data_IF_537974149240
#
_entry.id   IF_537974149240
#
_cell.length_a   1.000
_cell.length_b   1.000
_cell.length_c   1.000
_cell.angle_alpha   90.00
_cell.angle_beta   90.00
_cell.angle_gamma   90.00
#
_symmetry.space_group_name_H-M   'P 1'
#
loop_
_entity.id
_entity.type
_entity.pdbx_description
1 polymer ?
#
# COMPACT_ATOMS: atom_id res chain seq x y z
N UNK A 1 -57.51 -21.83 -27.54
CA UNK A 1 -57.64 -20.67 -27.68
C UNK A 1 -56.61 -19.93 -27.15
N UNK A 2 -55.50 -19.34 -27.65
CA UNK A 2 -54.30 -18.43 -26.77
C UNK A 2 -54.25 -18.13 -25.26
N UNK A 3 -53.28 -18.29 -25.11
CA UNK A 3 -52.10 -17.80 -25.36
C UNK A 3 -50.74 -17.84 -23.95
N UNK A 4 -49.64 -18.14 -23.92
CA UNK A 4 -48.38 -17.59 -23.79
C UNK A 4 -48.28 -17.22 -21.90
N UNK A 5 -47.08 -16.83 -21.37
CA UNK A 5 -45.84 -17.45 -21.59
C UNK A 5 -45.17 -16.42 -19.94
N UNK A 6 -43.96 -16.78 -19.64
CA UNK A 6 -42.75 -16.28 -19.18
C UNK A 6 -43.04 -17.03 -17.47
N UNK A 7 -42.55 -17.05 -16.41
CA UNK A 7 -40.93 -17.40 -16.62
C UNK A 7 -39.97 -17.45 -15.53
N UNK A 8 -39.56 -18.24 -14.77
CA UNK A 8 -38.45 -17.81 -14.57
C UNK A 8 -37.25 -19.38 -14.15
N UNK A 9 -36.54 -19.61 -14.71
CA UNK A 9 -35.04 -20.22 -14.61
C UNK A 9 -34.62 -20.02 -13.20
N UNK A 10 -33.82 -20.97 -12.36
CA UNK A 10 -33.06 -20.82 -11.32
C UNK A 10 -32.00 -22.07 -11.81
N UNK A 11 -31.20 -22.44 -12.60
CA UNK A 11 -30.27 -23.29 -12.35
C UNK A 11 -29.22 -23.60 -11.50
N UNK A 12 -29.04 -24.35 -10.73
CA UNK A 12 -27.46 -25.04 -9.71
C UNK A 12 -26.19 -24.35 -9.96
N UNK A 13 -26.50 -24.52 -8.52
CA UNK A 13 -25.27 -24.86 -8.28
C UNK A 13 -24.96 -25.53 -6.46
N UNK A 14 -25.28 -26.94 -7.00
CA UNK A 14 -25.02 -27.64 -5.54
C UNK A 14 -24.25 -28.63 -5.53
N UNK A 15 -23.04 -28.69 -4.58
CA UNK A 15 -21.70 -29.61 -5.44
C UNK A 15 -22.20 -31.21 -4.72
N UNK A 16 -22.17 -31.81 -5.47
CA UNK A 16 -22.57 -33.69 -4.90
C UNK A 16 -21.14 -33.71 -4.30
N UNK A 17 -21.56 -34.08 -2.75
CA UNK A 17 -20.27 -34.94 -2.51
C UNK A 17 -21.00 -36.19 -2.23
N UNK A 18 -20.14 -37.40 -3.18
CA UNK A 18 -20.20 -38.41 -3.08
C UNK A 18 -20.35 -39.65 -1.70
N UNK A 19 -21.62 -40.22 -1.43
CA UNK A 19 -21.61 -40.92 -0.60
C UNK A 19 -21.69 -42.51 -0.43
N UNK A 20 -20.35 -42.82 0.43
CA UNK A 20 -20.26 -44.19 1.33
C UNK A 20 -18.46 -44.55 1.00
N UNK A 21 -18.43 -44.87 2.27
CA UNK A 21 -17.58 -45.48 3.26
C UNK A 21 -17.72 -45.47 4.42
N UNK A 22 -18.45 -47.09 5.10
CA UNK A 22 -18.56 -47.17 6.16
C UNK A 22 -17.75 -47.27 7.25
N UNK A 23 -16.59 -46.52 7.51
CA UNK A 23 -16.19 -47.32 9.13
C UNK A 23 -16.42 -46.33 9.60
N UNK A 24 -16.61 -47.16 11.45
CA UNK A 24 -17.26 -46.39 12.18
C UNK A 24 -15.83 -45.34 12.56
N UNK A 25 -15.61 -43.93 12.46
CA UNK A 25 -14.79 -43.19 12.82
C UNK A 25 -15.62 -42.29 13.80
N UNK A 26 -15.07 -42.51 15.09
CA UNK A 26 -15.70 -41.41 16.13
C UNK A 26 -15.99 -39.72 16.16
N UNK A 27 -16.65 -39.77 15.58
CA UNK A 27 -17.14 -37.79 14.81
C UNK A 27 -16.97 -37.33 16.16
N UNK A 28 -16.74 -37.77 17.19
CA UNK A 28 -16.60 -36.86 18.58
C UNK A 28 -15.13 -36.26 18.59
N UNK A 29 -13.90 -37.74 18.53
CA UNK A 29 -12.77 -36.99 18.03
C UNK A 29 -12.60 -36.22 17.30
N UNK A 30 -12.97 -36.27 16.36
CA UNK A 30 -12.39 -35.41 14.94
C UNK A 30 -13.32 -34.24 15.48
N UNK A 31 -14.65 -33.58 15.78
CA UNK A 31 -15.30 -32.80 16.36
C UNK A 31 -14.13 -31.79 17.34
N UNK A 32 -13.69 -32.79 18.48
CA UNK A 32 -12.90 -32.18 19.47
C UNK A 32 -11.75 -32.19 19.05
N UNK A 33 -11.12 -32.85 18.19
CA UNK A 33 -9.57 -32.35 17.67
C UNK A 33 -9.73 -31.32 16.83
N UNK A 34 -10.81 -30.55 16.26
CA UNK A 34 -11.22 -30.13 15.34
C UNK A 34 -11.10 -28.25 16.17
N UNK A 35 -11.65 -28.28 17.24
CA UNK A 35 -12.28 -27.45 18.38
C UNK A 35 -10.76 -27.31 19.24
N UNK A 36 -9.85 -28.51 19.93
CA UNK A 36 -8.35 -28.21 20.04
C UNK A 36 -7.90 -27.58 19.17
N UNK A 37 -7.50 -27.87 17.79
CA UNK A 37 -7.18 -27.29 16.88
C UNK A 37 -7.35 -25.41 16.59
N UNK A 38 -8.68 -25.26 16.29
CA UNK A 38 -9.21 -24.07 16.55
C UNK A 38 -9.14 -23.41 17.92
N UNK A 39 -8.77 -24.10 19.04
CA UNK A 39 -8.51 -23.01 19.81
C UNK A 39 -6.84 -23.02 20.69
N UNK A 40 -6.11 -23.69 19.63
CA UNK A 40 -5.16 -23.47 19.26
C UNK A 40 -4.39 -22.52 18.60
N UNK A 41 -5.73 -22.23 17.62
CA UNK A 41 -5.12 -21.44 16.35
C UNK A 41 -5.75 -20.31 17.09
N UNK A 42 -6.34 -19.85 18.10
CA UNK A 42 -7.33 -18.68 18.36
C UNK A 42 -6.42 -18.01 19.83
N UNK A 43 -5.17 -18.81 20.33
CA UNK A 43 -4.46 -18.18 20.79
C UNK A 43 -3.31 -17.84 21.10
N UNK A 44 -3.14 -17.52 19.97
CA UNK A 44 -1.69 -16.52 19.43
C UNK A 44 -1.12 -15.80 20.79
N UNK A 45 0.16 -16.22 21.58
CA UNK A 45 1.03 -15.60 22.08
C UNK A 45 1.61 -13.79 21.45
N UNK A 46 1.33 -12.99 21.95
CA UNK A 46 2.00 -11.67 22.32
C UNK A 46 3.44 -12.12 21.62
N UNK A 47 4.18 -13.17 22.16
CA UNK A 47 5.84 -13.34 22.43
C UNK A 47 5.84 -14.05 20.90
N UNK A 48 4.77 -14.23 20.19
CA UNK A 48 4.66 -14.82 18.72
C UNK A 48 4.93 -14.13 17.52
N UNK A 49 4.49 -12.75 17.56
CA UNK A 49 3.97 -11.51 16.92
C UNK A 49 5.07 -11.15 16.27
N UNK A 50 5.88 -10.69 15.63
CA UNK A 50 6.49 -10.17 14.60
C UNK A 50 6.81 -8.71 15.36
N UNK A 51 8.37 -7.71 15.15
CA UNK A 51 8.09 -6.68 15.79
C UNK A 51 7.46 -5.48 15.67
N UNK A 52 7.19 -5.60 14.25
CA UNK A 52 5.89 -4.57 13.74
C UNK A 52 4.55 -5.00 14.20
N UNK A 53 3.98 -6.10 14.02
CA UNK A 53 3.09 -6.51 14.95
C UNK A 53 2.68 -5.91 16.41
N UNK A 54 3.85 -6.29 16.97
CA UNK A 54 4.12 -5.89 18.74
C UNK A 54 3.65 -4.13 18.26
N UNK A 55 4.39 -3.46 17.79
CA UNK A 55 4.74 -1.98 17.56
C UNK A 55 3.15 -1.42 17.41
N UNK A 56 2.47 -2.06 16.55
CA UNK A 56 1.04 -2.22 15.99
C UNK A 56 -0.01 -2.29 17.06
N UNK A 57 0.41 -3.05 17.44
CA UNK A 57 -0.61 -3.43 18.88
C UNK A 57 -0.38 -2.46 19.88
N UNK A 58 1.15 -2.35 20.36
CA UNK A 58 1.34 -1.46 21.53
C UNK A 58 0.39 -0.12 21.30
N UNK A 59 0.52 0.48 20.16
CA UNK A 59 0.14 1.78 19.93
C UNK A 59 -1.72 1.52 20.29
N UNK A 60 -2.14 0.74 19.47
CA UNK A 60 -3.63 0.77 19.60
C UNK A 60 -4.04 0.40 20.88
N UNK A 61 -3.21 -0.61 21.56
CA UNK A 61 -3.33 -0.50 22.71
C UNK A 61 -3.43 0.39 23.84
N UNK A 62 -2.71 1.25 23.82
CA UNK A 62 -2.17 2.68 24.35
C UNK A 62 -3.50 3.49 24.04
N UNK A 63 -3.77 3.81 22.75
CA UNK A 63 -4.77 4.57 22.44
C UNK A 63 -6.12 4.35 23.12
N UNK A 64 -6.61 2.78 23.22
CA UNK A 64 -7.71 1.92 24.05
C UNK A 64 -7.80 2.14 25.19
N UNK A 65 -6.40 1.96 26.27
CA UNK A 65 -6.30 2.11 27.56
C UNK A 65 -6.70 3.68 27.76
N UNK A 66 -6.09 4.46 27.17
CA UNK A 66 -6.43 6.06 27.42
C UNK A 66 -7.66 6.49 27.37
N UNK A 67 -8.25 5.89 26.21
CA UNK A 67 -9.59 6.56 26.22
C UNK A 67 -10.53 5.86 27.00
N UNK A 68 -10.25 4.55 27.71
CA UNK A 68 -11.10 3.79 28.71
C UNK A 68 -11.26 4.68 30.05
N UNK A 69 -9.75 5.22 29.99
CA UNK A 69 -9.48 6.15 31.60
C UNK A 69 -10.53 7.22 31.11
N UNK A 70 -10.20 8.35 30.31
CA UNK A 70 -10.94 9.56 29.71
C UNK A 70 -12.22 9.07 29.38
N UNK A 71 -12.86 7.76 29.70
CA UNK A 71 -14.60 8.00 29.51
C UNK A 71 -14.60 6.77 30.45
N UNK A 72 -14.43 7.16 31.66
CA UNK A 72 -14.94 5.81 32.72
C UNK A 72 -16.49 5.58 32.67
N UNK A 73 -17.30 6.20 32.39
CA UNK A 73 -18.63 5.71 32.19
C UNK A 73 -19.13 5.31 31.22
N UNK A 74 -18.54 4.82 30.16
CA UNK A 74 -19.05 4.22 29.17
C UNK A 74 -19.02 2.56 28.83
N UNK A 75 -20.08 1.76 28.63
CA UNK A 75 -20.01 0.65 28.36
C UNK A 75 -19.00 0.17 27.36
N UNK A 76 -19.10 0.53 26.32
CA UNK A 76 -17.41 0.50 25.53
C UNK A 76 -16.51 1.78 24.95
N UNK A 77 -15.83 1.44 25.98
CA UNK A 77 -14.35 2.80 26.06
C UNK A 77 -14.40 2.97 24.35
N UNK A 78 -14.27 2.27 23.68
CA UNK A 78 -13.36 2.50 22.20
C UNK A 78 -14.75 3.65 21.33
N UNK A 79 -15.93 3.34 21.90
CA UNK A 79 -16.68 4.58 21.39
C UNK A 79 -16.95 6.07 22.21
N UNK A 80 -15.79 6.19 22.86
CA UNK A 80 -15.30 7.60 23.39
C UNK A 80 -15.14 8.73 22.42
N UNK A 81 -15.25 9.91 23.00
CA UNK A 81 -15.35 11.13 22.34
C UNK A 81 -13.55 11.34 22.51
N UNK A 82 -12.83 11.75 21.62
CA UNK A 82 -11.37 12.90 21.97
C UNK A 82 -10.63 13.25 20.73
N UNK A 83 -9.79 13.51 20.80
CA UNK A 83 -8.55 14.00 20.14
C UNK A 83 -7.04 13.58 20.47
N UNK A 84 -6.61 13.10 19.28
CA UNK A 84 -4.82 12.29 19.79
C UNK A 84 -4.52 12.60 18.24
N UNK A 85 -3.44 12.97 19.06
CA UNK A 85 -1.91 13.09 18.37
C UNK A 85 -1.02 12.27 18.39
N UNK A 86 -0.57 11.65 16.76
CA UNK A 86 0.27 10.89 16.71
C UNK A 86 1.29 11.25 15.98
N UNK A 87 2.63 11.32 16.54
CA UNK A 87 3.87 12.09 15.91
C UNK A 87 4.64 10.72 15.00
N UNK A 88 4.87 10.97 13.90
CA UNK A 88 4.88 9.50 13.23
C UNK A 88 4.66 8.23 13.21
N UNK A 89 3.31 7.90 12.99
CA UNK A 89 2.52 7.45 13.20
C UNK A 89 3.02 5.58 12.37
N UNK A 90 4.23 5.61 11.39
CA UNK A 90 4.86 4.69 10.92
C UNK A 90 6.04 3.96 11.72
N UNK A 91 6.14 4.59 12.57
CA UNK A 91 7.36 3.87 13.06
C UNK A 91 7.90 2.87 13.87
N UNK A 92 8.77 2.43 13.37
CA UNK A 92 8.98 1.05 13.75
C UNK A 92 7.20 -0.10 13.29
N UNK A 93 6.56 0.56 12.30
CA UNK A 93 5.58 -0.52 11.83
C UNK A 93 6.42 -0.98 10.18
N UNK A 94 5.96 -2.13 9.71
CA UNK A 94 6.11 -2.68 8.84
C UNK A 94 5.57 -2.15 7.66
N UNK A 95 6.04 -2.35 6.09
CA UNK A 95 4.99 -1.37 5.28
C UNK A 95 3.81 -1.72 4.60
N UNK A 96 3.58 -2.99 4.99
CA UNK A 96 2.25 -3.99 4.92
C UNK A 96 0.95 -3.04 5.76
N UNK A 97 1.73 -3.12 7.53
CA UNK A 97 0.63 -2.42 8.33
C UNK A 97 0.55 -1.06 8.07
N UNK A 98 1.42 0.07 7.71
CA UNK A 98 1.43 1.18 7.25
C UNK A 98 0.15 1.43 6.38
N UNK A 99 -0.08 0.73 5.16
CA UNK A 99 -0.74 0.68 4.39
C UNK A 99 -2.38 0.59 4.51
N UNK A 100 -2.43 -0.09 5.97
CA UNK A 100 -3.74 -0.25 6.61
C UNK A 100 -4.00 0.69 8.00
N UNK A 101 -3.47 1.21 8.66
CA UNK A 101 -3.01 1.38 10.07
C UNK A 101 -4.17 2.89 9.65
N UNK A 102 -4.18 3.29 9.38
CA UNK A 102 -4.92 4.85 8.76
C UNK A 102 -6.51 4.17 8.83
N UNK A 103 -7.07 3.54 7.88
CA UNK A 103 -7.99 2.51 7.66
C UNK A 103 -8.84 2.07 9.37
N UNK A 104 -8.04 1.02 10.08
CA UNK A 104 -7.84 0.56 11.08
C UNK A 104 -8.07 1.29 12.08
N UNK A 105 -7.66 2.28 12.47
CA UNK A 105 -7.53 3.66 13.63
C UNK A 105 -9.32 3.83 13.08
N UNK A 106 -9.88 4.25 12.01
CA UNK A 106 -10.92 5.26 12.15
C UNK A 106 -12.08 4.47 12.31
N UNK A 107 -11.97 3.13 11.77
CA UNK A 107 -12.42 1.42 12.14
C UNK A 107 -12.90 1.10 13.54
N UNK A 108 -11.79 0.98 14.17
CA UNK A 108 -11.31 0.77 15.61
C UNK A 108 -12.29 2.25 16.85
N UNK A 109 -11.99 3.37 16.14
CA UNK A 109 -11.80 4.59 17.15
C UNK A 109 -12.63 6.20 15.84
N UNK A 110 -14.27 5.48 16.23
CA UNK A 110 -14.74 6.30 15.04
C UNK A 110 -14.87 7.80 15.11
N UNK A 111 -14.88 7.83 16.89
CA UNK A 111 -15.37 8.98 17.15
C UNK A 111 -13.82 9.86 17.40
N UNK A 112 -12.80 9.69 17.47
CA UNK A 112 -11.62 10.00 17.60
C UNK A 112 -11.34 11.06 16.41
N UNK A 113 -10.91 12.27 16.68
CA UNK A 113 -9.78 13.11 15.81
C UNK A 113 -8.80 13.32 15.94
N UNK A 114 -8.24 12.12 14.82
CA UNK A 114 -6.44 12.11 14.97
C UNK A 114 -5.92 13.48 14.08
N UNK A 115 -4.88 14.02 14.53
CA UNK A 115 -4.06 14.19 14.30
C UNK A 115 -2.73 14.10 13.70
N UNK A 116 -2.03 13.62 12.79
CA UNK A 116 -0.80 12.64 12.39
C UNK A 116 0.07 13.18 11.57
N UNK A 117 1.06 13.05 12.23
CA UNK A 117 2.26 13.71 11.31
C UNK A 117 2.95 11.95 10.88
N UNK A 118 3.39 12.46 9.10
CA UNK A 118 4.42 10.85 8.66
C UNK A 118 4.92 11.85 7.95
N UNK A 119 6.34 10.97 7.25
CA UNK A 119 6.76 10.77 6.18
C UNK A 119 6.75 9.29 5.46
N UNK A 120 5.90 8.52 5.87
CA UNK A 120 5.58 7.51 4.98
C UNK A 120 4.86 7.78 3.70
N UNK A 121 5.70 7.55 2.15
CA UNK A 121 4.98 7.45 1.11
C UNK A 121 3.79 6.20 1.53
N UNK A 122 3.80 5.26 2.46
CA UNK A 122 3.01 4.27 2.02
C UNK A 122 1.66 4.62 3.16
N UNK A 123 1.95 5.58 4.36
CA UNK A 123 0.36 5.85 4.78
C UNK A 123 0.04 6.79 3.49
N UNK A 124 0.43 8.08 3.40
CA UNK A 124 0.28 9.00 2.49
C UNK A 124 -0.42 8.63 0.84
N UNK A 125 -0.27 6.74 0.69
CA UNK A 125 -0.78 6.75 -0.79
C UNK A 125 -2.18 5.81 -0.12
N UNK A 126 -2.86 6.10 1.25
CA UNK A 126 -4.04 5.23 1.68
C UNK A 126 -4.92 6.70 2.11
N UNK A 127 -4.06 7.56 2.26
CA UNK A 127 -5.28 9.23 2.40
C UNK A 127 -6.07 9.43 1.41
N UNK A 128 -7.39 9.41 1.36
CA UNK A 128 -8.41 9.38 1.14
C UNK A 128 -9.14 10.72 0.92
N UNK A 129 -10.06 11.44 0.41
CA UNK A 129 -10.53 12.30 0.98
C UNK A 129 -11.49 13.23 2.04
N UNK A 130 -11.52 12.07 3.19
CA UNK A 130 -12.11 12.62 4.87
C UNK A 130 -11.13 12.72 5.67
N UNK A 131 -9.75 13.23 4.81
CA UNK A 131 -8.53 13.96 5.23
C UNK A 131 -7.99 15.09 4.88
N UNK A 132 -8.19 16.03 5.74
CA UNK A 132 -7.18 16.94 5.11
C UNK A 132 -5.79 17.12 5.30
N UNK A 133 -4.80 17.19 4.35
CA UNK A 133 -3.60 16.93 4.49
C UNK A 133 -2.96 18.40 4.17
N UNK A 134 -1.86 18.48 5.27
CA UNK A 134 -0.78 19.14 5.36
C UNK A 134 0.37 19.00 4.79
N UNK A 135 1.39 19.66 3.95
CA UNK A 135 2.41 19.42 3.51
C UNK A 135 3.17 20.41 4.59
N UNK A 136 4.21 20.25 5.32
CA UNK A 136 5.01 21.04 6.47
C UNK A 136 6.35 21.58 5.70
N UNK A 137 6.80 22.57 5.67
CA UNK A 137 8.22 22.87 4.53
C UNK A 137 9.33 23.56 5.45
N UNK A 138 10.20 23.75 6.00
CA UNK A 138 11.31 24.84 6.92
C UNK A 138 12.09 25.76 5.81
N UNK A 139 11.62 26.70 5.66
CA UNK A 139 12.80 28.45 5.09
C UNK A 139 13.41 28.78 6.18
N UNK A 140 14.37 28.37 6.37
CA UNK A 140 15.18 28.95 7.65
C UNK A 140 14.78 29.13 9.07
N UNK A 141 14.23 29.86 9.51
CA UNK A 141 13.38 29.82 10.82
C UNK A 141 12.04 29.76 10.52
N UNK A 142 11.38 29.93 9.60
CA UNK A 142 10.02 30.06 9.10
C UNK A 142 9.45 28.61 8.87
N UNK A 143 8.10 28.43 9.27
CA UNK A 143 7.62 27.00 8.94
C UNK A 143 6.62 27.20 7.96
N UNK A 144 6.50 26.80 6.77
CA UNK A 144 5.31 27.39 5.81
C UNK A 144 4.68 25.88 6.11
N UNK A 145 3.15 26.40 5.93
CA UNK A 145 1.93 25.00 5.51
C UNK A 145 1.27 25.11 4.67
N UNK A 146 1.36 24.17 3.43
CA UNK A 146 0.56 24.42 2.28
C UNK A 146 -0.49 23.11 2.53
N UNK A 147 -2.18 23.30 2.34
CA UNK A 147 -2.96 22.55 2.50
C UNK A 147 -2.81 21.86 1.04
N UNK A 148 -3.00 20.40 0.67
CA UNK A 148 -2.40 19.41 -0.40
C UNK A 148 -3.96 18.56 -0.54
N UNK A 149 -3.65 18.05 -1.74
CA UNK A 149 -4.83 16.66 -2.16
C UNK A 149 -4.15 15.59 -1.57
N UNK A 150 -5.08 15.01 -1.21
CA UNK A 150 -5.33 13.03 -1.00
C UNK A 150 -4.06 12.83 -1.54
N UNK A 151 -3.31 11.55 -1.27
CA UNK A 151 -2.49 11.07 -2.53
C UNK A 151 -2.96 9.84 -2.50
N UNK A 152 -4.61 9.40 -2.31
CA UNK A 152 -4.82 7.99 -2.55
C UNK A 152 -4.43 7.43 -3.72
N UNK A 153 -4.12 6.26 -3.95
CA UNK A 153 -3.91 5.65 -5.24
C UNK A 153 -2.49 5.81 -5.88
N UNK A 154 -1.70 6.48 -5.50
CA UNK A 154 -0.53 6.86 -5.81
C UNK A 154 0.36 6.05 -5.71
N UNK A 155 1.46 5.46 -7.02
CA UNK A 155 2.37 4.78 -5.98
C UNK A 155 3.47 5.51 -5.34
N UNK A 156 4.39 4.46 -4.40
CA UNK A 156 5.67 5.61 -3.52
C UNK A 156 6.69 6.24 -4.35
N UNK A 157 6.79 6.14 -5.42
CA UNK A 157 8.00 6.67 -6.22
C UNK A 157 7.00 8.18 -6.60
N UNK A 158 6.41 7.92 -7.28
CA UNK A 158 5.42 9.36 -7.54
C UNK A 158 5.12 10.33 -6.07
N UNK A 159 4.78 9.50 -5.07
CA UNK A 159 4.44 10.74 -3.49
C UNK A 159 6.16 11.19 -2.92
N UNK A 160 7.00 10.04 -3.59
CA UNK A 160 8.23 10.60 -2.92
C UNK A 160 9.01 11.93 -4.04
N UNK A 161 9.17 11.64 -5.25
CA UNK A 161 9.32 13.05 -6.45
C UNK A 161 8.57 13.77 -6.53
N UNK A 162 7.06 13.93 -6.43
CA UNK A 162 6.07 15.09 -6.91
C UNK A 162 5.75 15.65 -5.54
N UNK A 163 5.53 15.15 -4.08
CA UNK A 163 5.15 15.37 -2.91
C UNK A 163 5.99 15.72 -1.87
N UNK A 164 6.99 14.99 -1.63
CA UNK A 164 8.20 15.32 -0.87
C UNK A 164 9.38 15.45 -1.32
N UNK A 165 9.52 15.94 -2.45
CA UNK A 165 10.99 16.61 -3.33
C UNK A 165 12.31 15.31 -3.04
N UNK A 166 12.22 14.49 -2.51
CA UNK A 166 13.28 13.31 -2.66
C UNK A 166 13.40 12.03 -3.97
N UNK A 167 14.47 12.34 -4.45
CA UNK A 167 14.75 11.12 -5.01
C UNK A 167 14.49 9.60 -4.97
N UNK A 168 13.58 8.91 -6.06
CA UNK A 168 13.05 7.67 -5.56
C UNK A 168 13.92 6.51 -5.80
N UNK A 169 15.29 7.11 -6.73
CA UNK A 169 16.01 6.54 -7.30
C UNK A 169 17.65 7.02 -6.58
N UNK A 170 19.04 6.16 -6.76
CA UNK A 170 20.31 6.79 -5.91
C UNK A 170 20.42 7.97 -6.87
N UNK A 171 21.45 8.58 -6.42
CA UNK A 171 21.86 9.85 -7.59
C UNK A 171 22.30 9.36 -8.98
N UNK A 172 23.21 8.37 -8.32
CA UNK A 172 24.31 7.85 -9.61
C UNK A 172 23.26 7.34 -10.78
N UNK A 173 22.27 6.75 -10.40
CA UNK A 173 21.40 6.33 -11.19
C UNK A 173 20.37 7.32 -11.95
N UNK A 174 19.91 8.33 -11.03
CA UNK A 174 19.34 9.42 -11.40
C UNK A 174 20.20 10.28 -12.21
N UNK A 175 21.41 10.68 -12.11
CA UNK A 175 22.17 11.90 -13.36
C UNK A 175 22.50 10.77 -14.62
N UNK A 176 22.72 9.39 -14.45
CA UNK A 176 23.04 8.75 -15.56
C UNK A 176 21.25 8.58 -16.60
N UNK A 177 20.28 8.28 -16.16
CA UNK A 177 19.05 8.92 -16.17
C UNK A 177 18.41 10.12 -17.02
N UNK A 178 19.01 10.87 -16.59
CA UNK A 178 19.02 12.35 -16.80
C UNK A 178 19.64 12.88 -18.25
N UNK A 179 20.43 12.04 -18.18
CA UNK A 179 22.01 12.10 -19.20
C UNK A 179 21.34 11.39 -20.18
N UNK A 180 20.62 10.27 -20.24
CA UNK A 180 20.32 9.30 -21.30
C UNK A 180 19.25 9.71 -21.86
N UNK A 181 18.19 10.36 -21.08
CA UNK A 181 16.82 11.14 -21.72
C UNK A 181 17.64 12.50 -22.38
N UNK A 182 18.23 13.11 -22.06
CA UNK A 182 18.90 14.31 -23.02
C UNK A 182 19.82 14.23 -24.14
N UNK A 183 19.90 13.13 -24.19
CA UNK A 183 21.02 12.54 -25.48
C UNK A 183 19.95 12.08 -26.14
N UNK A 184 18.50 11.15 -25.84
CA UNK A 184 17.55 11.08 -26.33
C UNK A 184 16.69 12.23 -27.21
N UNK A 185 16.78 13.47 -26.23
CA UNK A 185 15.92 14.62 -26.53
C UNK A 185 16.84 14.83 -28.16
N UNK A 186 18.39 15.35 -27.83
CA UNK A 186 19.25 15.31 -28.88
C UNK A 186 19.25 14.64 -30.20
N UNK A 187 18.88 13.56 -29.94
CA UNK A 187 18.77 12.31 -30.70
C UNK A 187 19.99 11.37 -31.49
N UNK A 188 20.90 11.66 -30.34
CA UNK A 188 21.99 10.47 -30.43
C UNK A 188 21.39 9.43 -29.66
N UNK A 189 21.05 8.33 -30.45
CA UNK A 189 20.49 7.12 -29.93
C UNK A 189 21.39 6.16 -29.92
N UNK A 190 23.11 6.59 -30.21
CA UNK A 190 24.09 5.32 -30.19
C UNK A 190 24.40 5.97 -28.22
N UNK A 191 24.74 6.96 -27.90
CA UNK A 191 25.20 7.42 -26.72
C UNK A 191 24.18 7.37 -25.87
N UNK A 192 22.22 7.48 -25.97
CA UNK A 192 21.78 6.96 -25.03
C UNK A 192 21.73 5.41 -25.01
N UNK A 193 22.36 4.62 -25.76
CA UNK A 193 21.78 3.55 -26.04
C UNK A 193 23.23 3.16 -24.75
N UNK A 194 24.55 3.35 -25.09
CA UNK A 194 25.60 2.95 -24.35
C UNK A 194 25.35 3.30 -22.68
N UNK A 195 24.45 4.74 -22.18
CA UNK A 195 23.99 4.93 -20.92
C UNK A 195 22.86 4.31 -20.37
N UNK A 196 22.49 3.31 -21.16
CA UNK A 196 21.25 2.21 -21.26
C UNK A 196 21.78 1.37 -20.44
N UNK A 197 22.65 0.87 -21.23
CA UNK A 197 23.98 -0.30 -21.08
C UNK A 197 24.31 -0.25 -19.52
N UNK A 198 24.98 0.85 -19.30
CA UNK A 198 25.84 1.31 -18.16
C UNK A 198 24.65 1.23 -16.85
N UNK A 199 23.19 1.62 -17.22
CA UNK A 199 22.36 1.62 -16.09
C UNK A 199 21.90 0.12 -15.80
N UNK A 200 21.90 -0.31 -16.62
CA UNK A 200 21.40 -1.84 -16.80
C UNK A 200 22.56 -2.98 -16.11
N UNK A 201 23.61 -2.59 -16.29
CA UNK A 201 24.78 -3.00 -15.55
C UNK A 201 24.57 -2.49 -13.99
N UNK A 202 24.52 -1.50 -13.76
CA UNK A 202 24.05 -1.30 -12.42
C UNK A 202 23.19 -1.83 -11.88
N UNK A 203 21.92 -2.06 -12.32
CA UNK A 203 20.72 -2.38 -11.97
C UNK A 203 20.06 -3.69 -11.99
N UNK A 204 21.32 -4.50 -12.70
CA UNK A 204 20.91 -5.82 -12.86
C UNK A 204 19.63 -5.97 -14.36
N UNK A 205 19.50 -5.22 -15.15
CA UNK A 205 18.71 -4.99 -15.82
C UNK A 205 17.21 -4.74 -15.37
N UNK A 206 17.12 -4.21 -14.33
CA UNK A 206 15.55 -4.02 -13.21
C UNK A 206 15.83 -3.00 -13.52
N UNK A 207 15.52 -1.83 -14.34
CA UNK A 207 15.40 0.19 -14.55
C UNK A 207 14.54 -0.32 -15.20
N UNK A 208 13.29 0.42 -15.15
CA UNK A 208 12.02 0.28 -15.93
C UNK A 208 12.49 1.92 -17.12
N UNK A 209 13.12 2.99 -17.32
CA UNK A 209 13.62 4.04 -17.54
C UNK A 209 14.49 3.56 -18.36
N UNK A 210 15.52 2.34 -18.89
CA UNK A 210 16.11 1.68 -19.78
C UNK A 210 15.06 1.03 -20.61
N UNK A 211 14.44 0.13 -20.27
CA UNK A 211 13.25 -0.27 -20.98
C UNK A 211 12.49 0.72 -21.96
N UNK A 212 12.09 1.81 -21.22
CA UNK A 212 11.41 2.94 -21.90
C UNK A 212 12.24 3.58 -23.44
N UNK A 213 13.31 3.91 -23.01
CA UNK A 213 14.38 4.39 -23.67
C UNK A 213 14.95 3.76 -25.13
N UNK A 214 14.81 2.40 -24.67
CA UNK A 214 15.19 1.48 -25.95
C UNK A 214 13.94 1.50 -26.68
N UNK A 215 12.38 1.32 -25.98
CA UNK A 215 11.89 1.50 -26.98
C UNK A 215 11.57 2.89 -28.17
N UNK A 216 12.02 3.76 -27.37
CA UNK A 216 12.37 5.22 -28.26
C UNK A 216 13.18 4.89 -28.85
N UNK A 217 14.63 4.36 -28.74
CA UNK A 217 15.73 4.42 -29.90
C UNK A 217 15.09 3.46 -30.86
N UNK A 218 14.54 2.35 -30.98
CA UNK A 218 14.33 1.58 -31.33
C UNK A 218 13.18 2.19 -32.30
N UNK A 219 12.32 2.86 -32.22
CA UNK A 219 11.32 3.93 -32.80
C UNK A 219 11.98 4.97 -33.62
N UNK A 220 13.11 5.32 -32.97
CA UNK A 220 13.76 6.88 -33.53
C UNK A 220 14.51 6.65 -34.46
N UNK A 221 15.22 5.16 -34.77
CA UNK A 221 15.70 4.96 -35.67
C UNK A 221 15.29 4.28 -37.46
N UNK A 222 14.14 3.81 -36.52
CA UNK A 222 13.16 3.55 -38.09
C UNK A 222 12.93 4.80 -38.94
N UNK A 223 12.46 5.95 -37.62
CA UNK A 223 11.52 6.97 -38.36
C UNK A 223 12.80 8.29 -39.15
N UNK A 224 14.51 7.70 -38.80
CA UNK A 224 15.59 8.17 -39.65
C UNK A 224 15.81 7.70 -40.95
N UNK A 225 15.78 6.66 -40.52
CA UNK A 225 15.90 5.22 -42.06
C UNK A 225 15.18 5.69 -43.48
N UNK A 226 13.80 6.28 -42.69
CA UNK A 226 12.78 6.34 -43.83
C UNK A 226 13.08 7.42 -44.21
N UNK A 227 14.12 8.47 -43.75
CA UNK A 227 13.59 9.78 -44.03
C UNK A 227 15.37 10.10 -44.86
N UNK A 228 16.08 9.14 -44.66
CA UNK A 228 17.59 8.58 -45.55
C UNK A 228 17.37 7.67 -46.73
N UNK A 229 16.04 7.42 -47.25
CA UNK A 229 15.99 6.65 -48.63
C UNK A 229 14.85 7.75 -49.73
N UNK A 230 15.95 8.38 -50.63
CA UNK A 230 15.19 9.33 -51.51
C UNK A 230 14.02 8.37 -52.07
#
# INVERSE_FOLDING_TARGET
MASHSKGKRTDRNRAKICGRCDHGVDQKADADLIRELYEMVTNLDVLQLSDGEKCTLALFGDIARRLAIANPSLDDPLQGDGVVLIDELELHMHTSWQRKVISMLKKTFPNIQFIITTHSPQILGEVDHDFNVYALSRNGSDIQVVQTTGMFGMDSNSILEDKMETDSVSAIIKQKTEEMYSLLELKDFDGAENIADEIDELTQNRNIDTVRARVIIRRGRYKNNDLSNP
#
